data_IF_008267653758
#
_entry.id   IF_008267653758
#
_cell.length_a   1.000
_cell.length_b   1.000
_cell.length_c   1.000
_cell.angle_alpha   90.00
_cell.angle_beta   90.00
_cell.angle_gamma   90.00
#
_symmetry.space_group_name_H-M   'P 1'
#
loop_
_entity.id
_entity.type
_entity.pdbx_description
1 polymer ?
#
# COMPACT_ATOMS: atom_id res chain seq x y z
N UNK A 1 29.99 14.50 -8.71
CA UNK A 1 29.95 15.27 -7.83
C UNK A 1 29.93 14.59 -6.50
N UNK A 2 30.73 15.31 -5.45
CA UNK A 2 30.66 14.53 -4.05
C UNK A 2 29.94 15.70 -3.29
N UNK A 3 28.80 15.02 -2.98
CA UNK A 3 27.59 16.07 -2.16
C UNK A 3 28.08 15.71 -0.62
N UNK A 4 28.15 16.62 -0.17
CA UNK A 4 28.85 16.57 1.41
C UNK A 4 27.87 16.31 2.55
N UNK A 5 26.52 16.47 1.85
CA UNK A 5 25.40 16.04 2.88
C UNK A 5 24.37 15.39 2.66
N UNK A 6 24.66 14.84 1.72
CA UNK A 6 23.93 13.74 1.02
C UNK A 6 23.44 12.40 2.25
N UNK A 7 22.55 12.46 2.45
CA UNK A 7 21.99 11.49 3.34
C UNK A 7 21.74 9.81 2.58
N UNK A 8 22.19 8.75 4.09
CA UNK A 8 22.48 7.47 4.19
C UNK A 8 21.29 6.45 3.37
N UNK A 9 21.45 5.98 2.32
CA UNK A 9 20.65 5.26 1.55
C UNK A 9 19.77 4.04 2.54
N UNK A 10 20.37 3.64 3.45
CA UNK A 10 19.53 3.33 4.23
C UNK A 10 18.52 3.90 5.32
N UNK A 11 19.24 5.22 5.74
CA UNK A 11 18.05 6.34 5.95
C UNK A 11 17.13 6.74 5.45
N UNK A 12 16.59 6.56 4.16
CA UNK A 12 16.39 6.84 3.20
C UNK A 12 15.26 6.12 2.88
N UNK A 13 15.92 5.02 2.72
CA UNK A 13 14.69 3.41 2.28
C UNK A 13 13.98 3.38 3.49
N UNK A 14 14.37 3.34 4.73
CA UNK A 14 13.85 3.60 6.21
C UNK A 14 12.56 4.52 5.70
N UNK A 15 12.74 6.07 5.90
CA UNK A 15 11.68 6.64 5.42
C UNK A 15 11.10 6.52 4.80
N UNK A 16 11.27 6.09 3.43
CA UNK A 16 10.32 5.80 2.76
C UNK A 16 9.50 4.70 2.71
N UNK A 17 9.78 3.66 3.50
CA UNK A 17 9.02 2.34 3.92
C UNK A 17 8.04 2.79 4.93
N UNK A 18 8.60 4.25 5.63
CA UNK A 18 7.38 4.36 6.70
C UNK A 18 6.57 5.59 6.01
N UNK A 19 6.94 6.39 4.72
CA UNK A 19 5.82 7.02 4.08
C UNK A 19 4.85 5.96 3.58
N UNK A 20 5.60 4.75 2.89
CA UNK A 20 4.85 4.19 1.88
C UNK A 20 3.39 3.53 3.47
N UNK A 21 3.91 3.25 4.22
CA UNK A 21 3.39 2.47 5.70
C UNK A 21 1.82 3.54 5.99
N UNK A 22 1.97 4.97 5.76
CA UNK A 22 1.84 5.79 6.67
C UNK A 22 0.46 6.25 5.10
N UNK A 23 1.19 5.78 3.72
CA UNK A 23 -0.22 5.96 2.57
C UNK A 23 -1.18 4.65 2.58
N UNK A 24 -0.54 3.80 3.06
CA UNK A 24 -1.26 2.57 3.46
C UNK A 24 -2.38 2.06 4.82
N UNK A 25 -2.09 3.00 5.49
CA UNK A 25 -3.43 3.55 6.99
C UNK A 25 -4.15 4.38 6.47
N UNK A 26 -3.33 5.48 5.40
CA UNK A 26 -4.35 6.84 5.38
C UNK A 26 -5.39 6.14 4.48
N UNK A 27 -4.84 5.27 3.47
CA UNK A 27 -5.76 4.13 2.33
C UNK A 27 -6.69 3.98 2.87
N UNK A 28 -6.43 2.90 3.87
CA UNK A 28 -7.19 2.06 4.27
C UNK A 28 -8.62 2.53 5.33
N UNK A 29 -8.22 4.06 6.09
CA UNK A 29 -8.89 4.97 6.62
C UNK A 29 -10.17 5.50 5.52
N UNK A 30 -9.26 6.22 4.71
CA UNK A 30 -10.26 6.75 3.05
C UNK A 30 -11.23 5.49 2.70
N UNK A 31 -10.57 4.59 2.76
CA UNK A 31 -11.63 3.58 2.04
C UNK A 31 -12.81 3.33 2.87
N UNK A 32 -13.04 3.37 3.95
CA UNK A 32 -13.42 2.55 4.99
C UNK A 32 -14.15 3.82 4.95
N UNK A 33 -14.19 5.27 5.57
CA UNK A 33 -15.14 6.15 5.96
C UNK A 33 -15.52 6.97 4.91
N UNK A 34 -14.71 7.26 3.91
CA UNK A 34 -15.17 8.45 2.83
C UNK A 34 -15.28 7.06 1.47
N UNK A 35 -14.29 6.92 0.87
CA UNK A 35 -14.54 6.30 -0.49
C UNK A 35 -16.04 5.09 -0.59
N UNK A 36 -15.55 4.51 0.06
CA UNK A 36 -16.35 3.32 0.01
C UNK A 36 -18.10 3.62 0.07
N UNK A 37 -18.18 4.25 1.55
CA UNK A 37 -19.65 4.88 1.58
C UNK A 37 -20.09 5.52 0.25
N UNK A 38 -19.49 6.45 -0.12
CA UNK A 38 -19.72 7.29 -1.47
C UNK A 38 -19.69 6.36 -2.38
N UNK A 39 -19.35 5.25 -2.86
CA UNK A 39 -19.22 4.51 -4.13
C UNK A 39 -21.03 3.50 -3.89
N UNK A 40 -20.95 3.23 -2.72
CA UNK A 40 -21.61 2.06 -2.32
C UNK A 40 -23.12 2.99 -2.30
N UNK A 41 -23.06 4.24 -2.27
CA UNK A 41 -24.53 5.10 -2.03
C UNK A 41 -24.89 5.51 -3.23
N UNK A 42 -23.85 5.60 -4.39
CA UNK A 42 -24.09 6.08 -5.94
C UNK A 42 -25.86 5.21 -6.62
N UNK A 43 -26.64 5.71 -7.51
CA UNK A 43 -27.21 5.34 -7.84
C UNK A 43 -26.94 3.87 -8.82
N UNK A 44 -25.70 4.22 -9.76
CA UNK A 44 -25.53 3.28 -10.54
C UNK A 44 -24.67 2.03 -9.73
N UNK A 45 -24.00 2.33 -8.90
CA UNK A 45 -23.69 1.53 -8.28
C UNK A 45 -24.80 0.11 -7.80
N UNK A 46 -25.64 0.93 -6.87
CA UNK A 46 -26.81 0.37 -6.39
C UNK A 46 -27.81 -0.28 -7.46
N UNK A 47 -28.32 0.20 -8.61
CA UNK A 47 -28.61 -0.61 -9.96
C UNK A 47 -28.17 -1.59 -10.23
N UNK A 48 -26.73 -1.71 -10.15
CA UNK A 48 -25.90 -2.94 -10.95
C UNK A 48 -25.88 -3.93 -10.00
N UNK A 49 -26.06 -3.53 -8.72
CA UNK A 49 -25.71 -4.78 -7.69
C UNK A 49 -26.72 -5.25 -7.48
N UNK A 50 -27.78 -4.58 -7.53
CA UNK A 50 -29.27 -5.25 -7.07
C UNK A 50 -29.70 -6.28 -8.42
N UNK A 51 -29.20 -5.69 -9.68
CA UNK A 51 -29.19 -6.55 -10.76
C UNK A 51 -28.43 -7.90 -10.63
N UNK A 52 -26.88 -7.79 -10.24
CA UNK A 52 -26.37 -8.72 -9.63
C UNK A 52 -27.12 -9.65 -8.47
N UNK A 53 -27.39 -9.19 -8.08
CA UNK A 53 -28.00 -9.71 -6.70
C UNK A 53 -29.00 -10.68 -7.14
N UNK A 54 -30.15 -10.25 -7.65
CA UNK A 54 -31.13 -10.50 -7.92
C UNK A 54 -31.12 -11.71 -9.04
N UNK A 55 -30.12 -11.53 -10.02
CA UNK A 55 -30.07 -12.71 -10.87
C UNK A 55 -29.09 -14.09 -10.06
N UNK A 56 -28.37 -14.44 -9.30
CA UNK A 56 -27.70 -14.66 -7.85
C UNK A 56 -28.65 -15.65 -7.54
N UNK A 57 -29.45 -14.44 -6.83
CA UNK A 57 -30.54 -14.85 -5.74
C UNK A 57 -31.66 -15.94 -6.75
N UNK A 58 -31.69 -15.91 -7.99
CA UNK A 58 -32.75 -16.95 -8.59
C UNK A 58 -32.23 -18.17 -8.78
N UNK A 59 -31.25 -18.85 -7.97
CA UNK A 59 -30.39 -20.02 -7.31
C UNK A 59 -30.70 -20.13 -5.95
N UNK A 60 -31.99 -19.87 -5.17
CA UNK A 60 -31.50 -19.90 -3.37
C UNK A 60 -31.03 -21.55 -3.27
N UNK A 61 -30.62 -22.36 -4.05
CA UNK A 61 -29.79 -23.58 -2.94
C UNK A 61 -28.85 -23.49 -3.47
N UNK A 62 -27.87 -22.07 -3.79
CA UNK A 62 -26.21 -21.69 -4.13
C UNK A 62 -26.35 -20.44 -3.26
N UNK A 63 -26.89 -19.55 -3.43
CA UNK A 63 -26.68 -18.57 -2.67
C UNK A 63 -28.01 -17.96 -1.98
N UNK A 64 -28.30 -17.57 -0.77
CA UNK A 64 -29.17 -16.81 -0.48
C UNK A 64 -28.88 -15.24 0.12
N UNK A 65 -29.91 -14.28 0.90
CA UNK A 65 -29.38 -13.44 1.79
C UNK A 65 -29.91 -13.99 3.09
N UNK A 66 -28.89 -13.57 4.11
CA UNK A 66 -28.75 -13.75 5.42
C UNK A 66 -30.05 -12.53 6.36
N UNK A 67 -30.17 -13.10 7.25
CA UNK A 67 -30.57 -12.28 8.49
C UNK A 67 -30.19 -9.99 8.40
N UNK A 68 -29.06 -10.25 7.40
CA UNK A 68 -28.85 -8.92 7.28
C UNK A 68 -28.86 -8.55 5.75
N UNK A 69 -29.77 -9.15 5.38
CA UNK A 69 -29.69 -9.00 4.00
C UNK A 69 -28.83 -8.99 3.19
N UNK A 70 -27.98 -9.53 3.68
CA UNK A 70 -26.29 -9.49 2.83
C UNK A 70 -26.52 -11.06 1.89
N UNK A 71 -25.72 -11.23 0.63
CA UNK A 71 -25.67 -12.58 -0.17
C UNK A 71 -24.76 -13.18 0.66
N UNK A 72 -25.25 -14.87 1.15
CA UNK A 72 -24.02 -15.78 1.94
C UNK A 72 -24.65 -17.01 0.47
N UNK A 73 -23.53 -17.75 0.98
CA UNK A 73 -23.50 -19.26 0.27
C UNK A 73 -24.42 -20.46 1.14
N UNK A 74 -25.16 -21.08 0.64
CA UNK A 74 -26.24 -21.53 1.25
C UNK A 74 -25.56 -22.64 2.02
N UNK A 75 -24.57 -23.55 1.60
CA UNK A 75 -23.41 -24.10 3.16
C UNK A 75 -22.12 -23.08 3.38
N UNK A 76 -22.00 -23.52 4.71
CA UNK A 76 -20.76 -23.00 5.16
C UNK A 76 -20.72 -24.31 6.17
N UNK A 77 -19.41 -23.65 6.83
CA UNK A 77 -18.94 -24.78 8.07
C UNK A 77 -20.08 -24.90 8.95
N UNK A 78 -20.73 -23.83 9.35
CA UNK A 78 -21.95 -23.67 10.15
C UNK A 78 -23.64 -24.27 9.78
N UNK A 79 -23.74 -24.51 8.75
CA UNK A 79 -25.16 -24.65 7.88
C UNK A 79 -24.73 -26.04 7.46
N UNK A 80 -23.63 -26.48 7.50
CA UNK A 80 -23.66 -27.93 6.68
C UNK A 80 -24.28 -29.09 7.42
N UNK A 81 -25.23 -29.89 6.96
CA UNK A 81 -25.98 -31.00 7.36
C UNK A 81 -25.71 -31.98 6.96
N UNK A 82 -25.42 -33.19 7.72
CA UNK A 82 -24.74 -34.58 6.85
C UNK A 82 -26.62 -35.26 6.20
N UNK A 83 -27.77 -34.86 7.23
CA UNK A 83 -28.81 -35.53 6.45
C UNK A 83 -29.28 -34.98 5.41
N UNK A 84 -28.29 -33.86 4.95
CA UNK A 84 -29.42 -33.06 3.48
C UNK A 84 -28.61 -33.22 2.49
N UNK A 85 -27.28 -34.19 2.58
CA UNK A 85 -26.61 -34.61 1.63
C UNK A 85 -27.25 -34.80 0.11
N UNK A 86 -28.49 -35.60 0.59
CA UNK A 86 -29.11 -35.85 -1.15
C UNK A 86 -29.64 -34.50 -1.73
N UNK A 87 -29.89 -33.76 -0.64
CA UNK A 87 -30.79 -32.37 -1.09
C UNK A 87 -30.30 -31.86 -1.80
N UNK A 88 -28.38 -31.42 -1.60
CA UNK A 88 -27.49 -30.44 -1.84
C UNK A 88 -27.20 -30.98 -3.48
N UNK A 89 -27.16 -32.63 -3.51
CA UNK A 89 -26.48 -33.14 -4.57
C UNK A 89 -27.31 -32.88 -5.94
N UNK A 90 -28.88 -32.96 -5.38
CA UNK A 90 -30.34 -32.87 -6.17
C UNK A 90 -30.07 -31.52 -6.90
N UNK A 91 -29.73 -30.67 -5.34
CA UNK A 91 -28.83 -29.28 -6.01
C UNK A 91 -28.19 -28.67 -7.09
N UNK A 92 -27.57 -28.95 -6.74
CA UNK A 92 -25.71 -29.02 -7.96
C UNK A 92 -26.41 -29.47 -8.89
N UNK A 93 -26.67 -30.70 -9.35
CA UNK A 93 -27.01 -31.26 -10.77
C UNK A 93 -28.08 -30.67 -11.38
N UNK A 94 -29.10 -30.01 -10.60
CA UNK A 94 -30.23 -29.61 -11.21
C UNK A 94 -29.11 -27.94 -11.94
N UNK A 95 -28.40 -27.31 -11.19
CA UNK A 95 -27.96 -25.95 -11.42
C UNK A 95 -26.99 -26.44 -12.93
N UNK A 96 -26.17 -27.65 -12.77
CA UNK A 96 -25.47 -28.16 -13.52
C UNK A 96 -25.87 -28.34 -14.95
N UNK A 97 -27.00 -28.75 -14.95
CA UNK A 97 -27.93 -29.03 -16.13
C UNK A 97 -29.09 -28.22 -16.52
N UNK A 98 -28.85 -27.20 -15.77
CA UNK A 98 -29.92 -26.12 -16.36
C UNK A 98 -28.79 -24.78 -16.80
N UNK A 99 -26.62 -24.95 -17.06
CA UNK A 99 -26.20 -24.80 -17.66
C UNK A 99 -25.83 -25.29 -18.48
N UNK A 100 -25.80 -26.87 -18.85
CA UNK A 100 -24.96 -27.61 -19.89
C UNK A 100 -26.21 -28.40 -19.95
N UNK A 101 -26.91 -28.60 -21.61
CA UNK A 101 -28.05 -29.29 -21.93
C UNK A 101 -27.34 -30.80 -22.01
N UNK A 102 -25.70 -30.78 -22.03
CA UNK A 102 -25.08 -32.08 -22.50
C UNK A 102 -25.27 -32.96 -20.92
N UNK A 103 -25.23 -32.25 -19.89
CA UNK A 103 -25.27 -32.72 -18.93
C UNK A 103 -24.06 -33.43 -18.26
N UNK A 104 -22.60 -32.94 -19.19
CA UNK A 104 -21.13 -33.26 -19.04
C UNK A 104 -20.82 -32.84 -17.14
N UNK A 105 -21.41 -31.90 -16.83
CA UNK A 105 -20.44 -31.16 -15.36
C UNK A 105 -21.73 -32.00 -14.79
N UNK A 106 -22.92 -31.92 -14.85
CA UNK A 106 -23.66 -32.96 -13.21
C UNK A 106 -23.05 -34.83 -13.68
N UNK A 107 -22.48 -35.19 -15.31
CA UNK A 107 -21.85 -36.40 -14.78
C UNK A 107 -20.58 -36.09 -14.06
N UNK A 108 -19.95 -35.23 -14.29
CA UNK A 108 -18.08 -35.36 -13.80
C UNK A 108 -18.27 -35.07 -12.26
N UNK A 109 -19.40 -34.60 -11.92
CA UNK A 109 -19.71 -34.08 -10.34
C UNK A 109 -20.25 -35.69 -9.80
N UNK A 110 -20.67 -36.32 -10.24
CA UNK A 110 -21.28 -37.65 -9.94
C UNK A 110 -20.16 -38.60 -9.58
N UNK A 111 -19.05 -38.61 -11.05
CA UNK A 111 -17.92 -39.31 -10.88
C UNK A 111 -16.76 -38.93 -10.22
N UNK A 112 -16.57 -37.39 -9.61
CA UNK A 112 -16.11 -37.08 -8.72
C UNK A 112 -16.49 -37.36 -7.35
N UNK A 113 -17.79 -37.51 -7.40
CA UNK A 113 -18.00 -38.64 -5.51
C UNK A 113 -17.78 -40.00 -5.68
N UNK A 114 -17.76 -40.55 -6.68
CA UNK A 114 -17.63 -41.99 -6.82
C UNK A 114 -15.78 -42.30 -6.38
N UNK A 115 -15.12 -41.13 -6.98
CA UNK A 115 -13.46 -41.09 -6.48
C UNK A 115 -12.92 -41.11 -5.21
N UNK A 116 -14.81 -40.57 -4.27
CA UNK A 116 -13.59 -40.44 -3.26
C UNK A 116 -14.47 -41.43 -2.10
N UNK A 117 -14.02 -42.59 -2.38
CA UNK A 117 -14.40 -43.57 -1.67
C UNK A 117 -14.11 -43.88 -0.16
N UNK A 118 -13.71 -43.20 0.52
CA UNK A 118 -13.44 -42.97 1.86
C UNK A 118 -14.93 -41.93 2.66
N UNK A 119 -15.49 -41.38 1.70
CA UNK A 119 -16.74 -40.28 1.84
C UNK A 119 -17.45 -40.90 1.02
N UNK A 120 -17.72 -41.90 0.29
CA UNK A 120 -19.07 -42.08 -0.49
C UNK A 120 -19.14 -43.65 -0.62
N UNK A 121 -19.94 -44.02 -0.34
CA UNK A 121 -20.43 -45.16 -1.50
C UNK A 121 -21.72 -45.52 -2.10
N UNK A 122 -20.74 -45.33 -3.84
CA UNK A 122 -21.78 -45.95 -4.60
C UNK A 122 -22.68 -46.70 -4.77
N UNK A 123 -23.79 -46.77 -4.86
CA UNK A 123 -25.03 -47.83 -5.03
C UNK A 123 -25.08 -48.12 -6.93
N UNK A 124 -24.20 -49.31 -6.99
CA UNK A 124 -24.79 -49.63 -8.69
C UNK A 124 -26.29 -49.42 -9.10
N UNK A 125 -27.01 -50.23 -8.29
CA UNK A 125 -28.74 -50.31 -8.62
C UNK A 125 -29.54 -49.09 -8.48
N UNK A 126 -29.71 -48.49 -7.46
CA UNK A 126 -30.04 -47.02 -7.31
C UNK A 126 -29.53 -45.85 -8.30
N UNK A 127 -27.82 -45.92 -8.73
CA UNK A 127 -26.94 -45.16 -9.05
C UNK A 127 -26.91 -43.99 -8.33
N UNK A 128 -26.82 -44.08 -6.66
CA UNK A 128 -26.75 -43.00 -6.32
C UNK A 128 -25.47 -43.02 -5.57
N UNK A 129 -24.88 -42.03 -4.66
CA UNK A 129 -23.91 -42.11 -3.44
C UNK A 129 -24.24 -41.60 -2.25
N UNK A 130 -23.81 -42.66 -1.43
CA UNK A 130 -24.69 -42.47 -0.05
C UNK A 130 -23.40 -42.34 1.00
N UNK A 131 -23.13 -41.73 1.94
CA UNK A 131 -22.10 -41.13 3.34
C UNK A 131 -21.69 -42.24 3.48
N UNK A 132 -20.47 -42.78 3.78
CA UNK A 132 -20.01 -43.67 3.96
C UNK A 132 -20.08 -43.62 5.74
N UNK A 133 -20.56 -45.00 6.16
CA UNK A 133 -20.50 -45.09 7.96
C UNK A 133 -19.28 -45.69 8.31
N UNK A 134 -18.67 -45.24 9.27
CA UNK A 134 -17.57 -45.99 10.12
C UNK A 134 -18.46 -47.04 11.15
N UNK A 135 -17.18 -47.38 11.57
CA UNK A 135 -17.33 -49.03 11.90
C UNK A 135 -18.34 -49.02 13.66
N UNK A 136 -18.86 -47.88 13.65
CA UNK A 136 -19.76 -47.89 14.50
C UNK A 136 -20.80 -47.15 13.97
N UNK A 137 -21.30 -47.17 12.64
CA UNK A 137 -22.28 -46.54 11.95
C UNK A 137 -22.62 -45.06 11.50
N UNK A 138 -21.83 -43.86 12.46
CA UNK A 138 -21.89 -42.99 12.04
C UNK A 138 -21.29 -42.10 10.42
N UNK A 139 -21.91 -41.29 10.35
CA UNK A 139 -21.75 -40.87 8.86
C UNK A 139 -20.30 -40.18 8.80
N UNK A 140 -19.29 -40.07 8.23
CA UNK A 140 -18.88 -39.27 7.85
C UNK A 140 -18.79 -37.81 7.57
N UNK A 141 -18.05 -36.61 7.92
CA UNK A 141 -17.86 -35.64 7.89
C UNK A 141 -17.68 -35.59 6.17
N UNK A 142 -18.30 -34.80 5.14
CA UNK A 142 -18.62 -34.29 4.17
C UNK A 142 -18.01 -32.65 3.97
N UNK A 143 -18.49 -32.26 4.87
CA UNK A 143 -18.44 -30.65 4.69
C UNK A 143 -17.59 -30.56 3.80
N UNK A 144 -16.21 -30.51 3.56
CA UNK A 144 -15.12 -29.82 3.01
C UNK A 144 -15.50 -30.50 1.52
N UNK A 145 -15.81 -31.34 1.32
CA UNK A 145 -16.12 -32.11 -0.16
C UNK A 145 -17.53 -30.81 -0.57
N UNK A 146 -18.41 -31.01 -0.06
CA UNK A 146 -19.90 -30.28 -0.39
C UNK A 146 -19.73 -28.76 -0.77
N UNK A 147 -18.71 -28.10 0.71
CA UNK A 147 -18.21 -26.78 0.43
C UNK A 147 -17.36 -26.38 -1.04
N UNK A 148 -16.59 -27.29 -1.31
CA UNK A 148 -15.65 -27.39 -2.39
C UNK A 148 -16.87 -27.59 -4.05
N UNK A 149 -17.24 -28.39 -3.89
CA UNK A 149 -18.46 -28.70 -4.81
C UNK A 149 -19.61 -27.57 -5.11
N UNK A 150 -20.00 -26.78 -3.84
CA UNK A 150 -20.40 -25.85 -3.95
C UNK A 150 -19.81 -24.73 -4.45
N UNK A 151 -18.57 -24.39 -4.69
CA UNK A 151 -17.71 -23.58 -5.34
C UNK A 151 -17.43 -23.95 -6.65
N UNK A 152 -17.55 -24.58 -6.70
CA UNK A 152 -17.05 -25.43 -8.20
C UNK A 152 -18.37 -25.14 -9.01
N UNK A 153 -19.63 -25.47 -8.54
CA UNK A 153 -20.95 -25.19 -9.41
C UNK A 153 -21.14 -23.20 -9.45
N UNK A 154 -21.47 -22.76 -7.98
CA UNK A 154 -20.88 -21.10 -8.34
C UNK A 154 -19.97 -21.04 -9.52
N UNK A 155 -18.78 -21.25 -9.36
CA UNK A 155 -17.89 -20.94 -10.79
C UNK A 155 -18.11 -21.37 -12.36
N UNK A 156 -18.82 -22.37 -12.07
CA UNK A 156 -19.70 -23.07 -13.51
C UNK A 156 -21.05 -21.97 -13.79
N UNK A 157 -21.71 -21.83 -13.32
CA UNK A 157 -22.88 -20.90 -12.75
C UNK A 157 -22.50 -19.37 -13.42
N UNK A 158 -21.43 -18.96 -12.84
CA UNK A 158 -20.79 -17.66 -12.66
C UNK A 158 -20.72 -17.75 -14.39
N UNK A 159 -19.02 -18.47 -15.03
CA UNK A 159 -19.14 -18.37 -16.01
C UNK A 159 -20.21 -18.22 -17.05
N UNK A 160 -21.21 -19.24 -16.99
CA UNK A 160 -22.00 -19.45 -17.76
C UNK A 160 -22.92 -18.17 -17.68
N UNK A 161 -23.20 -17.43 -16.53
CA UNK A 161 -24.05 -16.19 -16.83
C UNK A 161 -23.45 -15.06 -17.61
N UNK A 162 -21.80 -14.93 -17.04
CA UNK A 162 -20.93 -14.19 -17.94
C UNK A 162 -21.48 -13.97 -19.45
N UNK A 163 -21.35 -15.73 -19.88
CA UNK A 163 -21.18 -15.72 -21.55
C UNK A 163 -22.90 -15.82 -21.95
N UNK A 164 -23.70 -16.05 -21.51
CA UNK A 164 -25.42 -16.11 -21.88
C UNK A 164 -25.85 -15.29 -21.52
N UNK A 165 -25.72 -14.34 -20.20
CA UNK A 165 -26.61 -13.27 -19.82
C UNK A 165 -25.79 -11.84 -19.90
N UNK A 166 -26.24 -11.37 -20.74
CA UNK A 166 -26.22 -9.68 -20.97
C UNK A 166 -26.06 -8.96 -19.58
N UNK A 167 -27.07 -8.76 -19.46
CA UNK A 167 -27.71 -8.15 -18.62
C UNK A 167 -26.60 -8.25 -17.03
N UNK A 168 -26.44 -10.02 -16.75
CA UNK A 168 -25.61 -10.29 -15.69
C UNK A 168 -24.35 -9.57 -15.92
N UNK A 169 -23.77 -10.02 -16.94
CA UNK A 169 -22.31 -9.68 -17.37
C UNK A 169 -22.07 -8.00 -17.34
N UNK A 170 -23.02 -6.96 -17.80
CA UNK A 170 -22.70 -5.48 -17.60
C UNK A 170 -22.34 -5.14 -16.40
N UNK A 171 -23.89 -5.70 -15.57
CA UNK A 171 -24.04 -5.52 -13.78
C UNK A 171 -22.86 -6.13 -13.22
N UNK A 172 -22.63 -6.79 -12.89
CA UNK A 172 -20.92 -7.76 -12.36
C UNK A 172 -20.08 -7.07 -12.64
N UNK A 173 -19.58 -6.37 -14.23
CA UNK A 173 -18.20 -5.67 -14.79
C UNK A 173 -18.51 -4.37 -14.24
N UNK A 174 -19.66 -3.32 -14.25
CA UNK A 174 -19.18 -2.58 -13.62
C UNK A 174 -19.49 -2.51 -11.81
N UNK A 175 -20.09 -3.38 -11.05
CA UNK A 175 -19.69 -3.51 -9.74
C UNK A 175 -18.25 -3.86 -9.52
N UNK A 176 -17.55 -4.39 -10.50
CA UNK A 176 -16.25 -4.93 -10.17
C UNK A 176 -15.42 -3.68 -10.17
N UNK A 177 -16.05 -2.97 -11.45
CA UNK A 177 -15.35 -1.83 -11.79
C UNK A 177 -15.29 -0.87 -10.61
N UNK A 178 -16.12 -0.85 -10.39
CA UNK A 178 -16.92 0.54 -9.06
C UNK A 178 -15.57 -0.26 -7.82
N UNK A 179 -15.98 -1.63 -7.36
CA UNK A 179 -14.87 -2.11 -6.65
C UNK A 179 -13.67 -1.57 -6.79
N UNK A 180 -13.17 -1.85 -8.03
CA UNK A 180 -11.28 -2.01 -8.31
C UNK A 180 -10.90 -0.33 -8.14
N UNK A 181 -12.26 0.28 -8.98
CA UNK A 181 -11.97 2.27 -9.17
C UNK A 181 -11.51 2.51 -7.94
N UNK A 182 -12.85 2.18 -6.88
CA UNK A 182 -12.46 3.32 -5.20
C UNK A 182 -11.21 2.57 -4.56
N UNK A 183 -10.37 1.61 -5.04
CA UNK A 183 -9.06 1.25 -4.31
C UNK A 183 -8.45 1.94 -4.64
N UNK A 184 -8.17 2.21 -6.34
CA UNK A 184 -7.31 2.68 -7.01
C UNK A 184 -7.32 4.27 -6.55
N UNK A 185 -8.56 4.40 -6.56
CA UNK A 185 -8.84 6.22 -6.41
C UNK A 185 -8.58 6.38 -4.90
N UNK A 186 -8.61 5.79 -3.63
CA UNK A 186 -8.24 5.95 -2.51
C UNK A 186 -6.72 5.42 -2.26
N UNK A 187 -5.90 4.66 -3.33
CA UNK A 187 -4.61 4.73 -3.01
C UNK A 187 -4.01 6.04 -3.58
N UNK A 188 -4.54 6.36 -4.74
CA UNK A 188 -4.10 7.80 -5.44
C UNK A 188 -4.15 9.00 -4.68
N UNK A 189 -5.30 9.28 -3.63
CA UNK A 189 -5.35 10.33 -2.87
C UNK A 189 -4.41 10.07 -1.62
N UNK A 190 -4.23 8.43 -1.26
CA UNK A 190 -3.46 8.52 -0.21
C UNK A 190 -2.00 8.81 -0.58
N UNK A 191 -1.37 8.65 -1.55
CA UNK A 191 -0.45 9.41 -2.35
C UNK A 191 -0.39 10.92 -2.23
N UNK A 192 -1.07 11.10 -2.79
CA UNK A 192 -1.62 12.53 -3.06
C UNK A 192 -0.99 13.45 -1.52
N UNK A 193 -1.58 13.05 -0.55
CA UNK A 193 -1.57 13.40 0.61
C UNK A 193 0.05 13.68 1.19
N UNK A 194 0.23 12.15 1.21
CA UNK A 194 1.85 12.19 1.69
C UNK A 194 3.14 12.48 1.10
N UNK A 195 2.80 12.41 -0.50
CA UNK A 195 3.85 12.84 -1.41
C UNK A 195 3.79 14.04 -1.98
N UNK A 196 2.86 14.48 -1.97
CA UNK A 196 2.53 16.32 -2.78
C UNK A 196 2.13 17.33 -1.86
N UNK A 197 1.16 16.68 -0.77
CA UNK A 197 0.56 17.20 0.23
C UNK A 197 1.57 18.14 1.49
N UNK A 198 2.03 16.57 2.15
CA UNK A 198 3.08 17.23 3.20
C UNK A 198 4.25 17.90 2.38
N UNK A 199 5.02 17.38 1.36
CA UNK A 199 6.06 18.21 0.76
C UNK A 199 5.75 19.75 0.58
N UNK A 200 4.48 20.01 -0.10
CA UNK A 200 3.85 21.30 -0.09
C UNK A 200 3.90 22.04 0.91
N UNK A 201 3.40 21.87 2.46
CA UNK A 201 2.86 22.43 3.31
C UNK A 201 4.44 22.16 4.01
N UNK A 202 5.26 21.53 4.23
CA UNK A 202 6.05 21.44 5.25
C UNK A 202 7.67 22.14 4.65
N UNK A 203 8.38 22.66 5.43
CA UNK A 203 9.04 23.49 4.86
C UNK A 203 10.32 22.74 4.43
N UNK A 204 11.36 22.87 3.07
CA UNK A 204 12.05 22.14 2.48
C UNK A 204 11.70 20.74 1.99
N UNK A 205 10.51 20.40 1.55
CA UNK A 205 9.91 19.06 0.35
C UNK A 205 10.04 18.07 1.70
N UNK A 206 9.81 18.13 2.49
CA UNK A 206 9.78 16.81 3.84
C UNK A 206 8.59 15.98 3.48
N UNK A 207 8.32 15.02 3.33
CA UNK A 207 7.68 13.83 3.92
C UNK A 207 7.31 13.70 5.25
N UNK A 208 6.17 13.12 5.96
CA UNK A 208 6.76 12.44 7.47
C UNK A 208 7.51 11.71 7.90
N UNK A 209 7.90 10.56 6.86
CA UNK A 209 9.23 9.88 7.06
C UNK A 209 10.69 10.54 6.54
N UNK A 210 10.55 11.13 6.04
CA UNK A 210 11.92 12.25 6.42
C UNK A 210 11.85 13.17 7.32
N UNK A 211 10.89 13.71 7.63
CA UNK A 211 11.01 14.26 8.77
C UNK A 211 11.50 13.58 9.89
N UNK A 212 10.74 12.72 10.09
CA UNK A 212 11.49 11.86 11.06
C UNK A 212 13.26 11.41 11.20
N UNK A 213 13.56 11.33 10.32
CA UNK A 213 14.68 10.95 9.91
C UNK A 213 15.68 12.65 9.87
N UNK A 214 14.73 13.75 9.97
CA UNK A 214 16.04 14.91 9.61
C UNK A 214 16.16 15.18 8.22
N UNK A 215 15.52 14.60 7.29
CA UNK A 215 16.06 14.76 5.79
C UNK A 215 15.00 15.75 5.07
N UNK A 216 16.03 16.39 3.98
CA UNK A 216 15.14 17.54 4.00
C UNK A 216 15.66 17.07 1.93
N UNK A 217 14.96 17.97 1.06
CA UNK A 217 14.81 17.42 -0.50
C UNK A 217 16.66 19.12 -0.79
N UNK A 218 17.12 18.67 -1.52
CA UNK A 218 17.58 19.81 -2.22
C UNK A 218 17.83 19.52 -3.39
N UNK A 219 18.37 20.37 -4.49
CA UNK A 219 18.69 20.45 -5.88
C UNK A 219 20.26 19.76 -6.23
N UNK A 220 20.34 18.97 -7.04
CA UNK A 220 21.05 18.41 -7.79
C UNK A 220 22.56 19.32 -8.33
N UNK A 221 22.01 20.61 -8.30
CA UNK A 221 22.90 21.79 -9.02
C UNK A 221 23.01 22.62 -7.16
N UNK A 222 22.61 22.27 -6.44
CA UNK A 222 23.17 23.28 -5.25
C UNK A 222 22.23 22.54 -3.98
N UNK A 223 23.12 21.98 -2.83
CA UNK A 223 22.88 21.08 -2.31
C UNK A 223 22.31 22.55 -0.64
N UNK A 224 22.41 23.32 -0.50
CA UNK A 224 22.14 24.57 0.02
C UNK A 224 20.60 24.77 -0.11
N UNK A 225 20.14 25.00 -1.73
CA UNK A 225 19.03 25.93 -2.13
C UNK A 225 17.88 24.93 -1.82
N UNK A 226 16.62 25.25 -1.19
CA UNK A 226 15.70 24.18 -1.15
C UNK A 226 14.97 24.70 -2.85
N UNK A 227 14.32 23.20 -2.78
CA UNK A 227 13.96 22.70 -3.81
C UNK A 227 12.65 23.77 -4.57
N UNK A 228 12.28 23.39 -5.78
CA UNK A 228 11.12 24.50 -6.62
C UNK A 228 9.95 23.17 -6.59
N UNK A 229 8.72 23.71 -5.85
CA UNK A 229 7.07 23.10 -5.71
C UNK A 229 7.25 22.33 -7.06
N UNK A 230 7.40 23.06 -8.27
CA UNK A 230 7.46 22.00 -9.74
C UNK A 230 8.18 20.98 -9.31
N UNK A 231 9.23 20.94 -8.69
CA UNK A 231 10.40 19.12 -8.36
C UNK A 231 9.50 18.25 -7.78
N UNK A 232 8.91 19.10 -6.66
CA UNK A 232 7.75 18.35 -6.02
C UNK A 232 6.21 17.50 -6.84
N UNK A 233 5.88 18.14 -7.56
CA UNK A 233 4.88 17.48 -8.22
C UNK A 233 5.63 16.87 -9.55
N UNK A 234 6.68 17.06 -9.86
CA UNK A 234 7.17 15.90 -10.57
C UNK A 234 7.83 14.49 -10.02
N UNK A 235 8.25 15.11 -8.74
CA UNK A 235 8.57 13.72 -8.35
C UNK A 235 7.40 12.80 -7.83
N UNK A 236 6.22 13.80 -7.32
CA UNK A 236 4.51 13.03 -6.75
C UNK A 236 4.21 12.31 -8.11
N UNK A 237 4.21 12.87 -9.38
CA UNK A 237 3.81 12.19 -11.04
C UNK A 237 4.52 10.82 -10.48
N UNK A 238 6.08 10.86 -10.50
CA UNK A 238 7.28 9.54 -11.05
C UNK A 238 6.42 8.58 -9.89
N UNK A 239 6.82 9.08 -8.64
CA UNK A 239 5.78 8.16 -7.32
C UNK A 239 4.70 7.80 -7.62
N UNK A 240 3.70 8.20 -8.28
CA UNK A 240 2.52 8.00 -8.02
C UNK A 240 2.68 6.65 -9.23
N UNK A 241 3.10 6.78 -10.48
CA UNK A 241 3.35 6.02 -11.81
C UNK A 241 3.76 4.45 -10.66
N UNK A 242 5.18 4.74 -10.38
CA UNK A 242 5.90 4.10 -9.63
C UNK A 242 4.84 2.95 -8.53
N UNK A 243 4.50 3.44 -8.24
CA UNK A 243 3.43 2.95 -7.15
C UNK A 243 2.08 2.46 -7.78
N UNK A 244 1.67 2.72 -8.92
CA UNK A 244 0.08 2.69 -9.51
C UNK A 244 0.80 1.70 -10.65
N UNK A 245 1.65 1.79 -11.11
CA UNK A 245 2.53 0.77 -12.07
C UNK A 245 2.67 -0.40 -11.38
N UNK A 246 3.38 -0.41 -9.97
CA UNK A 246 3.46 -1.88 -9.36
C UNK A 246 2.54 -2.55 -8.76
N UNK A 247 1.25 -2.06 -9.26
CA UNK A 247 -0.16 -2.74 -8.90
C UNK A 247 -0.33 -3.36 -10.19
N UNK A 248 -0.30 -3.54 -11.19
CA UNK A 248 -0.38 -3.70 -12.93
C UNK A 248 0.72 -4.85 -12.99
N UNK A 249 2.31 -3.90 -12.75
CA UNK A 249 3.71 -4.92 -12.54
C UNK A 249 3.81 -5.74 -11.45
N UNK A 250 3.08 -6.31 -11.21
CA UNK A 250 3.25 -7.25 -9.66
C UNK A 250 4.55 -6.75 -8.77
N UNK A 251 4.77 -5.39 -8.29
CA UNK A 251 5.82 -4.84 -7.57
C UNK A 251 7.08 -4.45 -8.43
N UNK A 252 7.33 -4.77 -9.81
CA UNK A 252 8.48 -4.31 -10.49
C UNK A 252 9.21 -2.80 -10.27
N UNK A 253 8.15 -1.95 -10.89
CA UNK A 253 8.83 -0.50 -10.89
C UNK A 253 8.92 -0.10 -9.68
N UNK A 254 8.61 -0.33 -7.92
CA UNK A 254 8.89 0.37 -6.86
C UNK A 254 10.52 -0.40 -6.50
N UNK A 255 10.33 -1.85 -7.20
CA UNK A 255 11.58 -2.55 -6.77
C UNK A 255 12.93 -2.17 -7.78
N UNK A 256 12.59 -1.50 -8.89
CA UNK A 256 13.57 -0.92 -9.73
C UNK A 256 14.22 0.51 -9.51
N UNK A 257 12.88 1.41 -8.84
CA UNK A 257 13.48 2.25 -7.96
C UNK A 257 14.20 2.21 -6.76
N UNK A 258 13.64 0.98 -5.64
CA UNK A 258 14.64 0.99 -4.61
C UNK A 258 15.93 0.44 -4.98
N UNK A 259 16.25 -0.44 -5.79
CA UNK A 259 17.41 -1.21 -6.39
C UNK A 259 18.33 -0.14 -6.45
N UNK A 260 17.87 0.84 -7.32
CA UNK A 260 18.39 1.86 -8.17
C UNK A 260 19.29 2.75 -6.90
N UNK A 261 18.36 3.15 -5.93
CA UNK A 261 18.39 4.09 -4.72
C UNK A 261 19.69 3.22 -4.02
N UNK A 262 19.76 2.04 -3.94
CA UNK A 262 21.00 1.35 -3.54
C UNK A 262 21.91 1.15 -3.70
N UNK A 263 22.11 0.72 -5.24
CA UNK A 263 23.12 0.01 -6.01
C UNK A 263 23.95 1.29 -6.84
N UNK A 264 22.91 2.68 -7.63
CA UNK A 264 24.11 3.15 -8.25
C UNK A 264 24.65 3.80 -7.02
N UNK A 265 25.73 4.55 -7.99
CA UNK A 265 27.06 5.29 -7.31
C UNK A 265 26.38 6.56 -6.56
N UNK A 266 25.53 7.31 -7.43
CA UNK A 266 24.41 8.47 -7.08
C UNK A 266 23.45 8.06 -5.87
N UNK A 267 23.28 6.77 -5.84
CA UNK A 267 21.97 6.30 -4.75
C UNK A 267 20.81 6.94 -5.28
N UNK A 268 20.62 7.10 -6.60
CA UNK A 268 18.93 8.32 -6.60
C UNK A 268 18.07 7.40 -7.61
N UNK A 269 16.84 7.32 -6.71
CA UNK A 269 15.04 6.56 -7.08
C UNK A 269 15.57 7.53 -8.80
N UNK A 270 14.39 6.73 -9.54
CA UNK A 270 13.73 7.25 -10.71
C UNK A 270 13.15 8.57 -10.55
N UNK A 271 12.34 8.84 -9.36
CA UNK A 271 11.32 10.12 -9.16
C UNK A 271 12.68 11.42 -8.37
N UNK A 272 13.94 10.71 -8.55
CA UNK A 272 14.89 12.04 -7.70
C UNK A 272 15.89 12.18 -8.98
N UNK A 273 15.58 10.94 -9.80
CA UNK A 273 16.57 11.78 -11.23
C UNK A 273 15.49 12.39 -11.90
N UNK A 274 14.16 11.76 -11.94
CA UNK A 274 13.28 12.77 -12.64
C UNK A 274 13.28 14.29 -12.74
N UNK A 275 13.14 14.59 -11.18
CA UNK A 275 12.71 15.99 -10.51
C UNK A 275 14.18 16.59 -10.82
N UNK A 276 15.62 15.70 -10.63
CA UNK A 276 16.63 16.56 -10.80
C UNK A 276 16.75 16.65 -9.13
N UNK A 277 16.67 16.10 -8.27
CA UNK A 277 16.53 16.15 -6.29
C UNK A 277 16.92 15.61 -5.88
N UNK A 278 18.00 15.92 -4.53
CA UNK A 278 18.29 14.56 -4.22
C UNK A 278 18.21 15.05 -2.47
N UNK A 279 18.45 13.72 -1.82
CA UNK A 279 17.80 13.99 -0.27
C UNK A 279 19.11 14.03 0.54
N UNK A 280 19.05 15.00 1.68
CA UNK A 280 20.28 15.57 2.16
C UNK A 280 19.80 15.18 4.15
N UNK A 281 21.13 15.08 4.29
CA UNK A 281 20.31 14.87 5.73
C UNK A 281 21.03 16.08 6.87
N UNK A 282 19.88 16.80 7.18
CA UNK A 282 19.77 17.94 7.65
C UNK A 282 21.27 18.25 9.29
N UNK A 283 20.87 16.89 9.79
CA UNK A 283 22.07 16.96 11.28
C UNK A 283 23.34 17.26 10.34
N UNK A 284 23.86 16.66 9.43
CA UNK A 284 25.08 16.92 8.59
C UNK A 284 24.92 18.30 8.13
N UNK A 285 24.66 18.81 7.68
CA UNK A 285 24.36 20.47 7.38
C UNK A 285 24.33 21.66 8.61
N UNK A 286 23.31 21.21 9.73
CA UNK A 286 23.94 21.68 11.57
C UNK A 286 25.35 21.88 11.59
N UNK A 287 25.74 20.33 11.75
CA UNK A 287 27.09 20.57 11.77
C UNK A 287 28.37 21.21 11.06
N UNK A 288 27.80 20.98 9.94
CA UNK A 288 29.04 21.98 9.16
C UNK A 288 29.04 23.56 9.56
N UNK A 289 27.24 24.30 9.26
CA UNK A 289 27.31 25.50 10.11
C UNK A 289 27.77 25.77 11.53
N UNK A 290 27.67 24.55 12.56
CA UNK A 290 27.85 25.32 14.09
C UNK A 290 29.46 25.51 13.56
N UNK A 291 30.16 24.75 12.70
CA UNK A 291 32.08 24.56 13.26
C UNK A 291 32.22 25.99 12.26
N UNK A 292 31.32 26.23 11.41
CA UNK A 292 31.84 27.10 10.47
C UNK A 292 31.36 28.79 11.40
N UNK A 293 30.52 28.67 11.85
CA UNK A 293 30.63 29.48 12.90
C UNK A 293 31.48 29.77 13.87
N UNK A 294 31.47 28.90 14.39
CA UNK A 294 32.45 28.95 15.63
C UNK A 294 33.76 29.34 15.19
N UNK A 295 34.43 28.84 13.85
CA UNK A 295 35.83 29.37 13.22
C UNK A 295 35.30 30.82 13.22
N UNK A 296 34.39 31.57 12.31
CA UNK A 296 34.31 32.72 12.26
C UNK A 296 34.71 33.47 13.79
N UNK A 297 33.81 32.71 14.45
CA UNK A 297 33.89 33.25 15.93
C UNK A 297 35.65 33.23 16.64
N UNK A 298 36.28 32.51 16.41
CA UNK A 298 37.25 32.18 16.88
C UNK A 298 38.82 33.26 16.42
N UNK A 299 37.60 33.46 15.16
CA UNK A 299 38.76 34.46 13.76
C UNK A 299 38.87 35.73 14.31
N UNK A 300 37.85 36.14 14.52
CA UNK A 300 37.02 37.36 14.81
C UNK A 300 37.47 37.95 16.76
N UNK A 301 37.54 36.87 17.38
CA UNK A 301 38.30 36.98 18.86
C UNK A 301 40.00 37.25 18.35
N UNK A 302 40.32 36.53 18.21
CA UNK A 302 41.73 36.41 17.88
C UNK A 302 42.28 37.72 17.00
N UNK A 303 41.48 38.56 16.18
CA UNK A 303 41.66 39.88 15.30
C UNK A 303 41.29 40.75 16.32
N UNK A 304 40.59 40.72 17.15
CA UNK A 304 40.39 41.47 18.26
C UNK A 304 41.32 41.59 19.30
N UNK A 305 41.90 40.80 19.40
CA UNK A 305 43.20 40.53 20.56
C UNK A 305 44.03 40.91 19.91
N UNK A 306 44.66 41.12 18.74
CA UNK A 306 45.97 41.89 17.94
C UNK A 306 45.58 42.78 18.06
N UNK A 307 44.30 43.74 17.25
CA UNK A 307 44.21 45.21 17.74
C UNK A 307 44.43 45.66 18.52
N UNK A 308 44.32 45.02 19.90
CA UNK A 308 44.30 45.42 21.35
C UNK A 308 45.81 45.55 21.55
N UNK A 309 46.57 44.64 20.80
CA UNK A 309 47.88 44.55 21.32
C UNK A 309 48.48 45.88 20.31
N UNK A 310 48.30 45.77 19.28
CA UNK A 310 49.07 46.58 18.75
C UNK A 310 48.73 47.87 19.41
N UNK A 311 47.39 48.67 19.62
CA UNK A 311 47.19 49.36 20.51
C UNK A 311 47.86 49.99 21.85
N UNK A 312 48.58 48.85 22.69
CA UNK A 312 49.33 48.93 23.77
C UNK A 312 50.69 49.02 23.70
N UNK A 313 51.11 49.35 22.03
CA UNK A 313 52.51 49.60 22.15
C UNK A 313 53.11 50.75 21.55
N UNK A 314 52.26 51.97 21.66
CA UNK A 314 52.17 53.39 21.05
C UNK A 314 52.55 54.32 22.52
N UNK A 315 51.63 53.53 23.63
CA UNK A 315 51.81 54.94 24.65
C UNK A 315 52.50 54.51 25.51
N UNK A 316 53.60 54.14 25.80
CA UNK A 316 54.09 53.71 26.91
C UNK A 316 56.02 54.50 26.61
N UNK A 317 56.03 55.75 26.09
CA UNK A 317 57.74 56.23 26.21
C UNK A 317 57.11 58.02 26.01
N UNK A 318 57.33 58.42 27.53
CA UNK A 318 57.65 59.21 28.26
C UNK A 318 56.74 60.37 29.46
N UNK A 319 56.49 59.72 30.37
CA UNK A 319 56.41 60.24 31.65
C UNK A 319 57.72 59.93 32.64
N UNK A 320 58.92 60.31 33.00
CA UNK A 320 59.37 61.03 34.37
C UNK A 320 59.85 60.72 35.30
N UNK A 321 60.76 60.38 36.00
CA UNK A 321 60.90 60.53 37.46
C UNK A 321 62.06 60.88 37.92
N UNK A 322 61.75 62.17 38.53
CA UNK A 322 62.93 63.44 38.65
C UNK A 322 62.34 63.46 40.85
N UNK A 323 63.55 63.07 41.30
CA UNK A 323 63.54 63.21 42.63
C UNK A 323 65.04 62.44 43.23
N UNK A 324 65.81 62.74 43.80
CA UNK A 324 66.48 64.20 44.94
C UNK A 324 67.40 63.36 45.11
N UNK A 325 68.50 64.58 45.76
CA UNK A 325 69.54 64.75 46.46
C UNK A 325 70.18 66.03 46.38
N UNK A 326 69.53 66.90 47.43
CA UNK A 326 70.63 68.09 47.70
C UNK A 326 70.65 67.87 49.73
N UNK A 327 71.60 68.40 49.76
CA UNK A 327 72.41 69.10 51.32
C UNK A 327 73.26 68.28 51.90
N UNK A 328 74.25 69.00 51.88
CA UNK A 328 75.40 69.42 52.53
C UNK A 328 76.27 68.04 53.46
N UNK A 329 77.45 68.29 53.55
CA UNK A 329 78.47 69.35 54.27
C UNK A 329 79.77 69.42 53.59
#
# INVERSE_FOLDING_TARGET
MNNRYKANPTSRLVATLIDLLICFVLYTLLASFVINPIVSNSDDYKNSFEVYERTLCAYPTLIIKNENNQMTFYLTNKTYDNTKTQEYDNNFIAIYNSCDPTGEQAKAYVESQKAQDKIFVYDEVSNTCSLYKDENGKEVDASSFYLNAQNAVFQYLHKYLMKNNSEYNTSYTKVLNYTNGSKYVGIFVSLLIVFLLFPMIFKNGETLGKKIFSLRLGKISDDVEPIKKWQVLVRFVIIALEVMGSLILYGIPLLVSMLMMMFTKNNFAIHDYAARTLVLDNKLIAREMNTTNNVIDVEANTVSTEEKSDEKTENTEEVIEIKNSDVDE
#
